data_IF_478015439263
#
_entry.id   IF_478015439263
#
_cell.length_a   1.000
_cell.length_b   1.000
_cell.length_c   1.000
_cell.angle_alpha   90.00
_cell.angle_beta   90.00
_cell.angle_gamma   90.00
#
_symmetry.space_group_name_H-M   'P 1'
#
loop_
_entity.id
_entity.type
_entity.pdbx_description
1 polymer ?
#
# COMPACT_ATOMS: atom_id res chain seq x y z
N UNK A 1 -18.30 -12.08 0.79
CA UNK A 1 -16.92 -11.85 0.86
C UNK A 1 -16.50 -12.75 1.73
N UNK A 2 -15.48 -13.59 1.65
CA UNK A 2 -14.56 -14.14 3.04
C UNK A 2 -13.66 -13.47 3.36
N UNK A 3 -13.46 -13.49 4.62
CA UNK A 3 -12.24 -13.02 5.10
C UNK A 3 -11.27 -14.13 5.56
N UNK A 4 -9.75 -13.58 5.21
CA UNK A 4 -8.54 -14.27 5.28
C UNK A 4 -7.82 -14.09 6.61
N UNK A 5 -7.39 -15.59 7.32
CA UNK A 5 -6.76 -14.94 8.95
C UNK A 5 -5.82 -15.36 8.46
N UNK A 6 -4.28 -14.23 8.80
CA UNK A 6 -3.35 -14.57 8.91
C UNK A 6 -2.90 -14.66 9.67
N UNK A 7 -2.02 -16.17 10.69
CA UNK A 7 -1.99 -16.11 11.50
C UNK A 7 0.12 -16.00 11.64
N UNK A 8 0.23 -15.62 12.95
CA UNK A 8 1.66 -14.55 13.69
C UNK A 8 1.90 -15.57 14.41
N UNK A 9 2.96 -16.76 14.73
CA UNK A 9 3.34 -17.28 16.03
C UNK A 9 3.47 -16.02 16.86
N UNK A 10 3.48 -16.30 18.65
CA UNK A 10 3.58 -15.21 19.31
C UNK A 10 4.77 -14.79 19.48
N UNK A 11 6.11 -15.40 19.38
CA UNK A 11 7.23 -15.27 19.66
C UNK A 11 7.75 -13.81 18.68
N UNK A 12 7.09 -14.46 17.61
CA UNK A 12 7.23 -13.25 16.35
C UNK A 12 6.71 -12.03 16.47
N UNK A 13 5.73 -12.26 17.59
CA UNK A 13 4.90 -11.07 17.52
C UNK A 13 5.60 -10.11 18.69
N UNK A 14 6.09 -10.91 19.88
CA UNK A 14 7.19 -10.20 20.85
C UNK A 14 7.81 -9.70 20.60
N UNK A 15 8.62 -10.58 19.24
CA UNK A 15 10.15 -10.20 18.44
C UNK A 15 9.84 -8.65 17.66
N UNK A 16 8.69 -8.18 17.29
CA UNK A 16 8.44 -6.87 16.43
C UNK A 16 9.05 -5.53 17.03
N UNK A 17 8.76 -5.73 18.79
CA UNK A 17 9.20 -4.53 19.12
C UNK A 17 8.49 -3.24 19.33
N UNK A 18 6.93 -3.13 19.12
CA UNK A 18 6.07 -2.54 19.16
C UNK A 18 4.99 -2.79 19.88
N UNK A 19 4.50 -1.45 20.12
CA UNK A 19 2.79 -1.83 21.08
C UNK A 19 1.80 -2.93 20.21
N UNK A 20 1.17 -3.59 21.35
CA UNK A 20 0.30 -4.87 20.71
C UNK A 20 -0.59 -4.21 20.01
N UNK A 21 -1.42 -2.70 20.42
CA UNK A 21 -2.73 -2.49 19.59
C UNK A 21 -2.19 -1.20 18.14
N UNK A 22 -0.31 -1.71 17.97
CA UNK A 22 0.32 -0.91 16.72
C UNK A 22 0.24 -2.38 15.68
N UNK A 23 0.59 -2.81 16.30
CA UNK A 23 1.67 -4.20 15.47
C UNK A 23 0.35 -4.69 14.20
N UNK A 24 -0.94 -5.04 14.47
CA UNK A 24 -1.81 -5.37 13.20
C UNK A 24 -1.56 -3.93 12.11
N UNK A 25 -1.53 -2.92 12.38
CA UNK A 25 -1.87 -1.92 11.23
C UNK A 25 -0.63 -1.71 10.55
N UNK A 26 0.73 -1.82 11.62
CA UNK A 26 1.98 -2.05 10.79
C UNK A 26 2.22 -3.07 10.01
N UNK A 27 1.41 -4.36 10.30
CA UNK A 27 1.77 -5.61 9.51
C UNK A 27 0.96 -5.50 8.48
N UNK A 28 -0.35 -5.01 8.09
CA UNK A 28 -1.29 -4.73 7.07
C UNK A 28 -0.42 -3.71 6.17
N UNK A 29 -0.24 -2.63 6.67
CA UNK A 29 0.52 -1.50 6.44
C UNK A 29 2.21 -2.05 5.24
N UNK A 30 3.00 -3.00 6.02
CA UNK A 30 4.22 -3.58 5.38
C UNK A 30 3.87 -4.30 4.31
N UNK A 31 2.53 -5.11 4.56
CA UNK A 31 2.02 -6.24 3.51
C UNK A 31 1.27 -5.45 2.41
N UNK A 32 0.79 -4.53 2.72
CA UNK A 32 0.39 -3.61 1.53
C UNK A 32 1.33 -3.15 0.80
N UNK A 33 2.19 -2.65 1.18
CA UNK A 33 3.60 -2.04 0.28
C UNK A 33 4.27 -3.04 -0.16
N UNK A 34 4.65 -4.09 0.18
CA UNK A 34 5.31 -5.67 -0.37
C UNK A 34 4.45 -6.24 -1.74
N UNK A 35 3.17 -6.16 -0.90
CA UNK A 35 2.35 -6.51 -2.17
C UNK A 35 2.06 -5.74 -3.20
N UNK A 36 1.82 -4.66 -3.24
CA UNK A 36 2.27 -2.90 -3.97
C UNK A 36 3.38 -3.23 -4.92
N UNK A 37 4.67 -3.39 -4.43
CA UNK A 37 5.96 -3.12 -4.68
C UNK A 37 6.19 -4.59 -5.67
N UNK A 38 5.51 -5.59 -5.83
CA UNK A 38 5.27 -6.88 -6.21
C UNK A 38 4.67 -6.91 -7.56
N UNK A 39 3.46 -6.04 -7.50
CA UNK A 39 2.32 -5.98 -8.67
C UNK A 39 1.16 -6.93 -8.11
N UNK A 40 1.33 -7.13 -7.22
CA UNK A 40 0.29 -8.20 -7.03
C UNK A 40 -0.56 -7.31 -6.66
N UNK A 41 -0.97 -6.17 -5.48
CA UNK A 41 -2.16 -5.12 -5.73
C UNK A 41 -1.79 -3.85 -6.28
N UNK A 42 -2.98 -3.59 -7.08
CA UNK A 42 -3.31 -2.15 -6.83
C UNK A 42 -2.97 -0.78 -6.06
N UNK A 43 -2.65 -0.10 -6.41
CA UNK A 43 -2.37 1.06 -5.57
C UNK A 43 -3.75 1.22 -4.60
N UNK A 44 -4.56 1.10 -4.93
CA UNK A 44 -6.17 1.86 -4.28
C UNK A 44 -6.48 0.28 -3.26
N UNK A 45 -6.08 -1.17 -4.10
CA UNK A 45 -6.34 -1.73 -3.16
C UNK A 45 -5.21 -2.45 -1.58
N UNK A 46 -4.27 -1.74 -1.99
CA UNK A 46 -2.80 -1.58 -1.01
C UNK A 46 -3.17 -0.60 0.29
N UNK A 47 -3.72 0.86 -0.49
CA UNK A 47 -4.34 1.83 0.45
C UNK A 47 -5.56 1.03 1.47
N UNK A 48 -6.24 0.57 0.72
CA UNK A 48 -7.35 -0.24 1.55
C UNK A 48 -6.83 -1.31 2.65
N UNK A 49 -5.77 -1.78 2.10
CA UNK A 49 -5.48 -2.69 2.79
C UNK A 49 -4.51 -2.39 4.03
N UNK A 50 -3.51 -1.12 3.74
CA UNK A 50 -3.13 -0.32 4.69
C UNK A 50 -3.80 0.68 5.71
N UNK A 51 -4.81 0.67 5.24
CA UNK A 51 -5.89 1.69 5.87
C UNK A 51 -5.77 3.35 5.94
N UNK A 52 -5.11 3.17 5.10
CA UNK A 52 -4.49 4.76 4.69
C UNK A 52 -5.04 5.07 3.72
N UNK A 53 -5.21 6.73 3.95
CA UNK A 53 -5.67 7.38 2.27
C UNK A 53 -4.27 7.26 1.26
N UNK A 54 -4.67 7.48 -0.11
CA UNK A 54 -4.45 7.51 -0.93
C UNK A 54 -2.95 8.68 -0.76
N UNK A 55 -2.84 9.62 -0.19
CA UNK A 55 -2.14 10.52 -0.12
C UNK A 55 -0.83 10.18 1.09
N UNK A 56 -1.56 9.27 1.79
CA UNK A 56 -0.29 8.79 2.83
C UNK A 56 0.53 7.63 2.40
N UNK A 57 -0.58 7.02 1.42
CA UNK A 57 0.65 5.75 0.60
C UNK A 57 0.98 6.07 -0.16
N UNK A 58 1.05 7.36 -1.25
CA UNK A 58 2.01 7.55 -1.59
C UNK A 58 3.35 8.49 -0.92
N UNK A 59 3.04 9.21 -0.05
CA UNK A 59 4.39 9.80 1.13
C UNK A 59 4.86 8.59 1.54
N UNK A 60 4.28 7.26 1.96
CA UNK A 60 5.29 6.49 2.19
C UNK A 60 6.04 5.41 1.05
N UNK A 61 5.48 5.84 -0.41
CA UNK A 61 5.98 4.84 -1.23
C UNK A 61 7.22 5.84 -1.44
N UNK A 62 7.35 7.08 -1.69
CA UNK A 62 7.90 8.28 -1.39
C UNK A 62 9.46 8.17 -0.54
N UNK A 63 8.86 8.18 0.80
CA UNK A 63 9.57 7.71 1.83
C UNK A 63 10.93 6.80 1.77
N UNK A 64 10.12 5.36 1.31
CA UNK A 64 10.97 4.08 1.62
C UNK A 64 11.25 3.96 -0.34
N UNK A 65 11.45 4.79 -0.86
CA UNK A 65 11.76 4.60 -2.91
C UNK A 65 11.07 3.48 -3.09
N UNK A 66 10.21 2.96 -2.48
CA UNK A 66 9.31 2.41 -3.91
C UNK A 66 9.08 3.01 -5.27
N UNK A 67 9.28 2.00 -6.01
CA UNK A 67 9.09 3.11 -7.42
C UNK A 67 7.20 2.90 -7.75
N UNK A 68 6.94 3.58 -7.76
CA UNK A 68 5.17 3.75 -8.51
C UNK A 68 5.42 3.52 -9.77
N UNK A 69 3.80 2.65 -9.48
CA UNK A 69 3.20 1.66 -10.82
C UNK A 69 2.53 2.49 -11.77
N UNK A 70 3.31 3.64 -12.24
CA UNK A 70 3.20 4.75 -12.91
C UNK A 70 3.82 4.98 -14.17
N UNK A 71 3.43 5.39 -15.13
CA UNK A 71 4.16 4.33 -16.48
C UNK A 71 3.71 5.81 -17.56
N UNK A 72 4.66 5.93 -18.84
CA UNK A 72 4.52 6.67 -19.66
C UNK A 72 2.85 7.10 -20.40
N UNK A 73 2.02 5.77 -20.67
CA UNK A 73 1.10 5.45 -20.73
C UNK A 73 -0.33 6.29 -19.89
N UNK A 74 0.52 5.83 -18.69
CA UNK A 74 -0.36 6.86 -17.72
C UNK A 74 -0.72 8.06 -17.86
N UNK A 75 0.58 8.64 -17.89
CA UNK A 75 0.76 10.44 -18.13
C UNK A 75 0.01 10.92 -19.52
N UNK A 76 -0.16 10.08 -20.67
CA UNK A 76 -0.15 10.52 -21.64
C UNK A 76 -2.04 10.59 -21.99
N UNK A 77 -2.40 9.42 -20.95
CA UNK A 77 -3.79 9.50 -20.59
C UNK A 77 -4.34 10.75 -19.92
N UNK A 78 -3.82 10.95 -18.41
CA UNK A 78 -3.94 12.23 -17.67
C UNK A 78 -3.62 13.27 -18.97
N UNK A 79 -2.93 13.75 -19.26
CA UNK A 79 -2.69 14.78 -20.68
C UNK A 79 -3.90 14.72 -21.83
N UNK A 80 -4.56 13.68 -21.82
CA UNK A 80 -5.53 13.72 -23.21
C UNK A 80 -6.71 14.50 -22.21
N UNK A 81 -7.06 13.72 -21.23
CA UNK A 81 -7.74 13.78 -20.15
C UNK A 81 -7.97 15.71 -19.57
N UNK A 82 -7.02 15.75 -19.19
CA UNK A 82 -7.09 17.82 -18.82
C UNK A 82 -7.22 18.18 -20.17
N UNK A 83 -6.78 18.09 -21.39
CA UNK A 83 -6.96 18.82 -22.39
C UNK A 83 -8.44 18.55 -23.18
N UNK A 84 -9.19 17.36 -22.83
CA UNK A 84 -10.59 17.02 -23.59
C UNK A 84 -11.82 17.85 -22.72
N UNK A 85 -11.08 18.18 -21.33
CA UNK A 85 -12.50 19.35 -20.35
C UNK A 85 -11.86 20.31 -20.14
N UNK A 86 -11.41 21.67 -21.02
CA UNK A 86 -11.03 22.98 -21.58
C UNK A 86 -12.62 23.03 -21.89
#
# INVERSE_FOLDING_TARGET
>A
MGELILKIPGDVVEALRLPLNEVKGELEKELALALYQRGVLSSGKACALAGMTRWEFEEILGRRWIRRHYTEKDLEEDIEYARSHQ
#
